data_IF_771550206305
#
_entry.id   IF_771550206305
#
_cell.length_a   1.000
_cell.length_b   1.000
_cell.length_c   1.000
_cell.angle_alpha   90.00
_cell.angle_beta   90.00
_cell.angle_gamma   90.00
#
_symmetry.space_group_name_H-M   'P 1'
#
loop_
_entity.id
_entity.type
_entity.pdbx_description
1 polymer ?
#
# COMPACT_ATOMS: atom_id res chain seq x y z
N UNK A 1 -26.43 -63.29 -18.15
CA UNK A 1 -25.21 -63.09 -18.64
C UNK A 1 -25.95 -62.61 -19.82
N UNK A 2 -25.67 -60.91 -20.27
CA UNK A 2 -24.54 -60.45 -20.74
C UNK A 2 -24.95 -60.61 -22.62
N UNK A 3 -25.20 -59.45 -23.04
CA UNK A 3 -24.38 -58.92 -24.01
C UNK A 3 -25.19 -57.43 -24.51
N UNK A 4 -24.66 -57.02 -24.96
CA UNK A 4 -24.84 -55.29 -25.33
C UNK A 4 -24.70 -55.56 -27.03
N UNK A 5 -25.22 -54.18 -27.66
CA UNK A 5 -24.78 -52.71 -27.75
C UNK A 5 -25.95 -51.69 -28.57
N UNK A 6 -25.68 -50.83 -27.81
CA UNK A 6 -25.40 -49.23 -28.47
C UNK A 6 -26.51 -48.65 -29.77
N UNK A 7 -27.44 -47.56 -29.82
CA UNK A 7 -27.34 -46.60 -30.84
C UNK A 7 -27.54 -45.45 -30.42
N UNK A 8 -26.99 -44.45 -30.27
CA UNK A 8 -27.21 -42.84 -31.23
C UNK A 8 -28.42 -41.95 -30.57
N UNK A 9 -28.03 -41.12 -29.76
CA UNK A 9 -28.41 -39.63 -29.63
C UNK A 9 -27.62 -38.52 -29.86
N UNK A 10 -27.55 -37.31 -31.12
CA UNK A 10 -26.97 -36.54 -31.48
C UNK A 10 -26.32 -35.51 -30.30
N UNK A 11 -25.28 -34.52 -30.23
CA UNK A 11 -24.67 -33.54 -30.09
C UNK A 11 -25.03 -32.53 -30.65
N UNK A 12 -25.79 -31.78 -30.31
CA UNK A 12 -25.85 -30.10 -31.06
C UNK A 12 -25.27 -28.93 -30.13
N UNK A 13 -23.86 -28.77 -30.41
CA UNK A 13 -23.13 -27.93 -29.76
C UNK A 13 -23.70 -26.65 -30.16
N UNK A 14 -24.11 -25.44 -29.72
CA UNK A 14 -24.52 -24.63 -30.13
C UNK A 14 -23.42 -23.48 -29.44
N UNK A 15 -22.67 -23.11 -30.69
CA UNK A 15 -21.59 -22.18 -30.49
C UNK A 15 -21.85 -20.84 -30.33
N UNK A 16 -22.08 -20.22 -29.27
CA UNK A 16 -22.60 -18.56 -29.03
C UNK A 16 -21.64 -17.96 -29.70
N UNK A 17 -21.19 -17.61 -30.36
CA UNK A 17 -19.71 -16.35 -31.03
C UNK A 17 -20.26 -15.43 -30.34
N UNK A 18 -19.26 -14.37 -29.07
CA UNK A 18 -19.46 -13.33 -28.55
C UNK A 18 -18.80 -12.30 -29.33
N UNK A 19 -19.01 -11.22 -29.68
CA UNK A 19 -18.22 -9.82 -30.27
C UNK A 19 -17.21 -9.66 -29.25
N UNK A 20 -15.36 -9.90 -29.92
CA UNK A 20 -14.28 -9.26 -29.31
C UNK A 20 -14.18 -7.78 -29.85
N UNK A 21 -14.52 -7.03 -28.64
CA UNK A 21 -14.19 -5.89 -28.65
C UNK A 21 -12.97 -5.12 -27.93
N UNK A 22 -12.47 -5.84 -28.53
CA UNK A 22 -10.88 -5.51 -28.34
C UNK A 22 -10.84 -3.71 -28.13
N UNK A 23 -11.46 -3.08 -27.17
CA UNK A 23 -10.90 -1.63 -27.03
C UNK A 23 -9.90 -1.63 -26.23
N UNK A 24 -8.20 -1.77 -26.43
CA UNK A 24 -7.60 -1.51 -25.77
C UNK A 24 -7.35 0.21 -25.02
N UNK A 25 -7.66 -0.01 -23.92
CA UNK A 25 -7.74 1.67 -23.34
C UNK A 25 -6.53 1.43 -22.78
N UNK A 26 -5.91 2.62 -23.59
CA UNK A 26 -4.73 3.08 -22.87
C UNK A 26 -5.11 3.06 -21.18
N UNK A 27 -3.93 1.93 -20.92
CA UNK A 27 -3.65 1.87 -19.47
C UNK A 27 -3.47 2.92 -18.56
N UNK A 28 -3.67 4.00 -18.67
CA UNK A 28 -2.83 4.75 -17.24
C UNK A 28 -2.57 4.14 -16.45
N UNK A 29 -1.16 3.23 -16.66
CA UNK A 29 0.00 2.83 -15.41
C UNK A 29 -0.63 4.05 -14.57
N UNK A 30 -1.26 3.53 -13.60
CA UNK A 30 -1.33 3.84 -11.78
C UNK A 30 0.27 3.39 -11.16
N UNK A 31 0.66 5.10 -10.98
CA UNK A 31 2.35 4.62 -10.65
C UNK A 31 1.93 4.40 -9.13
N UNK A 32 2.73 3.04 -9.37
CA UNK A 32 2.82 2.52 -7.73
C UNK A 32 3.24 3.37 -6.73
N UNK A 33 2.96 3.93 -6.22
CA UNK A 33 3.42 4.65 -5.13
C UNK A 33 3.34 3.65 -4.40
N UNK A 34 4.28 2.90 -4.02
CA UNK A 34 4.74 2.36 -2.94
C UNK A 34 6.15 1.68 -2.86
N UNK A 35 7.08 2.74 -3.99
CA UNK A 35 8.47 2.41 -4.09
C UNK A 35 9.57 3.48 -3.33
N UNK A 36 8.99 4.22 -2.30
CA UNK A 36 9.76 5.13 -2.25
C UNK A 36 10.36 4.61 -0.42
N UNK A 37 10.53 3.15 -0.55
CA UNK A 37 11.34 2.48 0.62
C UNK A 37 12.63 2.78 0.18
N UNK A 38 13.58 4.27 0.48
CA UNK A 38 14.60 4.46 0.57
C UNK A 38 15.54 4.18 1.91
N UNK A 39 16.01 3.35 1.68
CA UNK A 39 17.49 3.50 3.45
C UNK A 39 17.69 4.72 2.79
N UNK A 40 17.92 5.64 3.47
CA UNK A 40 18.42 6.62 3.60
C UNK A 40 20.16 6.81 4.85
N UNK A 41 21.10 6.92 4.20
CA UNK A 41 22.35 6.35 4.24
C UNK A 41 22.67 7.50 5.79
N UNK A 42 22.11 8.82 5.40
CA UNK A 42 22.20 9.78 6.79
C UNK A 42 21.23 9.81 7.71
N UNK A 43 21.72 9.07 9.04
CA UNK A 43 20.56 8.79 10.29
C UNK A 43 20.20 10.42 10.44
N UNK A 44 18.87 10.69 11.76
CA UNK A 44 18.62 11.75 11.68
C UNK A 44 18.74 12.64 12.74
N UNK A 45 19.11 13.61 12.42
CA UNK A 45 19.97 14.81 13.84
C UNK A 45 19.40 14.31 14.42
N UNK A 46 20.85 14.38 15.56
CA UNK A 46 20.79 13.22 16.93
C UNK A 46 20.99 12.20 17.37
N UNK A 47 20.69 11.66 16.70
CA UNK A 47 20.85 9.84 16.69
C UNK A 47 22.28 9.35 17.50
N UNK A 48 22.20 8.52 18.37
CA UNK A 48 23.17 7.99 18.91
C UNK A 48 24.19 7.15 18.10
N UNK A 49 25.33 7.21 18.59
CA UNK A 49 26.31 6.85 17.69
C UNK A 49 25.95 5.13 17.41
N UNK A 50 26.72 4.81 16.37
CA UNK A 50 26.54 3.12 16.28
C UNK A 50 24.84 2.90 15.69
N UNK A 51 24.08 3.79 15.75
CA UNK A 51 22.56 3.13 15.56
C UNK A 51 22.16 3.20 13.98
N UNK A 52 21.88 2.34 13.24
CA UNK A 52 21.47 2.24 12.06
C UNK A 52 19.77 2.73 12.28
N UNK A 53 19.58 3.41 10.60
CA UNK A 53 17.94 4.28 10.27
C UNK A 53 17.54 3.73 9.22
N UNK A 54 16.00 3.25 9.31
CA UNK A 54 15.44 3.12 7.95
C UNK A 54 14.19 4.69 7.82
N UNK A 55 14.03 4.83 7.15
CA UNK A 55 12.81 5.89 6.75
C UNK A 55 12.10 5.02 6.18
N UNK A 56 10.47 5.88 6.18
CA UNK A 56 9.51 4.92 5.29
C UNK A 56 8.64 6.62 5.26
N UNK A 57 8.47 6.81 3.66
CA UNK A 57 8.18 8.13 3.33
C UNK A 57 6.53 7.90 2.61
N UNK A 58 5.13 8.27 3.38
CA UNK A 58 4.37 8.31 3.37
C UNK A 58 4.15 9.83 1.99
N UNK A 59 3.90 9.69 0.46
CA UNK A 59 3.37 10.68 -0.08
C UNK A 59 2.61 11.49 0.18
N UNK A 60 2.27 12.23 -0.25
CA UNK A 60 1.17 13.50 -0.43
C UNK A 60 0.27 12.98 -1.38
N UNK A 61 -1.33 12.91 -0.97
CA UNK A 61 -2.22 12.68 -1.74
C UNK A 61 -2.87 14.15 -2.60
N UNK A 62 -2.70 14.26 -3.82
CA UNK A 62 -3.33 15.67 -4.25
C UNK A 62 -4.41 15.27 -4.45
N UNK A 63 -5.97 16.21 -5.08
CA UNK A 63 -6.89 15.32 -5.31
C UNK A 63 -7.44 17.30 -6.16
N UNK A 64 -7.95 16.90 -7.26
CA UNK A 64 -8.54 17.60 -8.13
C UNK A 64 -10.34 17.92 -7.46
N UNK A 65 -10.24 19.04 -7.13
CA UNK A 65 -11.24 19.57 -6.48
C UNK A 65 -12.33 20.64 -7.60
N UNK A 66 -13.56 19.92 -7.53
CA UNK A 66 -14.66 21.32 -8.55
C UNK A 66 -15.55 21.90 -7.28
N UNK A 67 -15.47 22.84 -7.12
CA UNK A 67 -16.68 23.42 -6.46
C UNK A 67 -17.28 24.57 -6.87
N UNK A 68 -18.91 24.45 -6.60
CA UNK A 68 -19.85 25.48 -7.47
C UNK A 68 -19.30 26.66 -5.96
N UNK A 69 -18.90 27.93 -6.21
CA UNK A 69 -18.51 28.97 -5.59
C UNK A 69 -19.78 29.67 -5.94
N UNK A 70 -20.41 30.50 -4.60
CA UNK A 70 -21.46 31.34 -4.98
C UNK A 70 -21.17 32.37 -5.05
N UNK A 71 -20.94 33.54 -6.28
CA UNK A 71 -20.85 34.81 -6.52
C UNK A 71 -21.48 35.79 -6.30
N UNK A 72 -22.84 35.38 -6.11
CA UNK A 72 -24.11 36.55 -6.13
C UNK A 72 -25.84 35.53 -5.36
N UNK A 73 -25.74 36.32 -4.87
CA UNK A 73 -27.12 35.62 -4.39
C UNK A 73 -28.31 35.47 -5.11
N UNK A 74 -29.49 34.89 -4.95
CA UNK A 74 -30.77 35.51 -5.74
C UNK A 74 -31.25 36.62 -4.97
N UNK A 75 -31.92 37.45 -5.98
CA UNK A 75 -32.59 38.76 -5.41
C UNK A 75 -33.85 38.10 -5.12
N UNK A 76 -34.46 38.21 -4.06
CA UNK A 76 -35.97 38.27 -3.85
C UNK A 76 -36.33 39.55 -3.23
N UNK A 77 -37.91 39.61 -3.64
CA UNK A 77 -39.01 40.54 -3.13
C UNK A 77 -39.07 39.99 -1.84
N UNK A 78 -39.72 41.24 -1.23
CA UNK A 78 -40.71 40.62 0.41
C UNK A 78 -41.63 39.94 0.11
N UNK A 79 -42.79 39.64 -0.93
CA UNK A 79 -43.21 38.80 -1.30
C UNK A 79 -43.05 37.25 -1.69
N UNK A 80 -41.99 37.16 -1.52
CA UNK A 80 -41.15 35.83 -2.22
C UNK A 80 -40.78 35.82 -3.40
N UNK A 81 -41.32 37.16 -4.46
CA UNK A 81 -40.89 36.28 -5.84
C UNK A 81 -39.46 36.75 -6.27
N UNK A 82 -39.12 35.79 -7.20
CA UNK A 82 -37.21 35.86 -7.71
C UNK A 82 -37.04 36.81 -8.63
N UNK A 83 -36.31 38.08 -8.26
CA UNK A 83 -36.07 39.12 -9.12
C UNK A 83 -35.10 38.83 -10.02
N UNK A 84 -33.95 38.35 -9.49
CA UNK A 84 -32.63 37.74 -10.30
C UNK A 84 -32.32 36.23 -9.83
N UNK A 85 -32.04 35.40 -10.14
CA UNK A 85 -30.92 34.37 -9.66
C UNK A 85 -29.75 34.17 -9.29
N UNK A 86 -29.21 33.28 -8.57
CA UNK A 86 -28.09 33.25 -7.97
C UNK A 86 -26.79 32.84 -9.08
N UNK A 87 -25.99 33.47 -8.97
CA UNK A 87 -24.83 33.36 -9.94
C UNK A 87 -23.78 32.96 -9.29
N UNK A 88 -23.39 31.76 -9.96
CA UNK A 88 -22.48 30.48 -9.47
C UNK A 88 -21.23 30.31 -10.27
N UNK A 89 -20.20 29.94 -9.99
CA UNK A 89 -18.41 29.86 -10.91
C UNK A 89 -18.17 28.85 -10.49
N UNK A 90 -18.25 27.63 -11.63
CA UNK A 90 -17.03 26.23 -11.52
C UNK A 90 -16.01 26.82 -11.10
N UNK A 91 -15.42 26.28 -10.26
CA UNK A 91 -13.38 26.29 -9.75
C UNK A 91 -12.75 25.04 -9.29
N UNK A 92 -11.35 24.99 -10.12
CA UNK A 92 -11.27 23.90 -9.90
C UNK A 92 -9.63 23.99 -9.68
N UNK A 93 -9.75 23.15 -8.72
CA UNK A 93 -8.31 23.52 -7.64
C UNK A 93 -7.71 22.11 -7.11
N UNK A 94 -6.23 22.41 -7.06
CA UNK A 94 -5.86 20.91 -6.72
C UNK A 94 -5.49 21.44 -5.20
N UNK A 95 -6.01 20.47 -4.12
CA UNK A 95 -6.02 20.39 -3.02
C UNK A 95 -5.09 19.30 -2.40
N UNK A 96 -4.44 19.73 -1.58
CA UNK A 96 -3.61 18.41 -0.81
C UNK A 96 -4.74 18.47 0.13
N UNK A 97 -4.89 16.88 0.04
CA UNK A 97 -5.83 16.08 1.22
C UNK A 97 -5.19 15.52 2.24
N UNK A 98 -3.88 15.14 1.83
CA UNK A 98 -3.27 14.82 2.96
C UNK A 98 -1.78 15.06 2.72
N UNK A 99 -0.93 15.34 3.67
CA UNK A 99 0.57 16.09 3.37
C UNK A 99 1.33 14.95 3.35
N UNK A 100 2.77 14.99 2.87
CA UNK A 100 3.40 13.99 2.86
C UNK A 100 4.46 13.68 4.54
N UNK A 101 4.17 12.56 5.07
CA UNK A 101 4.76 12.38 6.16
C UNK A 101 6.39 11.71 6.25
N UNK A 102 6.99 11.76 6.41
CA UNK A 102 8.21 11.16 6.64
C UNK A 102 8.71 10.17 8.22
N UNK A 103 8.94 9.47 7.64
CA UNK A 103 9.04 8.83 9.77
C UNK A 103 10.84 7.86 9.90
N UNK A 104 10.90 8.59 10.48
CA UNK A 104 12.58 7.85 10.73
C UNK A 104 12.32 6.87 12.08
N UNK A 105 12.97 5.56 11.81
CA UNK A 105 13.19 4.56 12.85
C UNK A 105 14.34 3.72 12.73
N UNK A 106 14.73 3.29 13.94
CA UNK A 106 15.98 2.50 14.06
C UNK A 106 15.50 0.80 13.35
N UNK A 107 16.75 0.68 12.69
CA UNK A 107 16.74 -0.84 11.95
C UNK A 107 17.81 -1.45 12.46
N UNK A 108 18.19 -3.25 12.41
CA UNK A 108 19.05 -3.69 12.88
C UNK A 108 20.46 -3.42 11.97
N UNK A 109 21.50 -2.95 11.50
CA UNK A 109 22.72 -2.96 11.34
C UNK A 109 22.84 -3.74 9.99
N UNK A 110 23.62 -3.36 8.63
CA UNK A 110 23.64 -4.23 7.58
C UNK A 110 24.16 -5.46 8.21
N UNK A 111 25.34 -5.07 8.92
CA UNK A 111 26.50 -6.52 9.92
C UNK A 111 25.92 -7.43 10.81
N UNK A 112 24.59 -6.84 11.24
CA UNK A 112 23.72 -8.30 11.86
C UNK A 112 22.72 -8.40 10.83
N UNK A 113 22.33 -8.30 10.05
CA UNK A 113 21.10 -8.51 9.13
C UNK A 113 22.30 -9.75 7.89
N UNK A 114 22.89 -10.59 8.70
CA UNK A 114 23.49 -12.12 8.23
C UNK A 114 22.05 -13.39 7.85
N UNK A 115 22.62 -14.16 6.91
CA UNK A 115 21.85 -15.13 6.49
C UNK A 115 20.79 -15.88 7.75
N UNK A 116 21.50 -16.11 8.83
CA UNK A 116 21.13 -16.79 9.91
C UNK A 116 19.93 -15.72 10.56
N UNK A 117 20.00 -14.72 11.02
CA UNK A 117 19.41 -13.81 11.69
C UNK A 117 18.16 -13.59 10.19
N UNK A 118 18.08 -13.72 9.23
CA UNK A 118 17.06 -13.03 8.18
C UNK A 118 16.42 -14.68 7.81
N UNK A 119 16.80 -15.66 8.32
CA UNK A 119 16.33 -16.74 8.61
C UNK A 119 15.74 -16.76 9.88
N UNK A 120 15.79 -16.67 10.72
CA UNK A 120 15.22 -16.62 12.37
C UNK A 120 14.11 -15.41 11.83
N UNK A 121 14.42 -14.14 11.38
CA UNK A 121 12.94 -13.34 10.93
C UNK A 121 11.90 -13.96 10.22
N UNK A 122 12.16 -14.53 8.72
CA UNK A 122 11.44 -15.46 8.24
C UNK A 122 10.71 -16.25 9.61
N UNK A 123 11.05 -17.18 10.23
CA UNK A 123 10.35 -18.06 10.91
C UNK A 123 9.69 -17.80 11.79
N UNK A 124 10.16 -16.38 12.72
CA UNK A 124 8.89 -15.80 13.52
C UNK A 124 8.40 -15.03 12.55
N UNK A 125 8.03 -14.47 11.33
CA UNK A 125 7.43 -13.74 10.63
C UNK A 125 5.87 -15.32 10.48
N UNK A 126 6.58 -16.25 10.08
CA UNK A 126 5.77 -17.09 9.59
C UNK A 126 4.88 -17.79 10.31
N UNK A 127 5.84 -17.75 11.97
CA UNK A 127 5.02 -18.37 12.87
C UNK A 127 3.67 -17.28 13.35
N UNK A 128 3.77 -16.47 12.91
CA UNK A 128 2.58 -15.15 12.96
C UNK A 128 1.53 -14.75 11.94
N UNK A 129 1.88 -15.65 10.91
CA UNK A 129 1.26 -15.77 9.62
C UNK A 129 1.21 -14.67 8.70
N UNK A 130 2.58 -13.89 8.66
CA UNK A 130 2.86 -13.08 7.83
C UNK A 130 3.24 -13.66 6.49
N UNK A 131 4.49 -14.40 7.26
CA UNK A 131 5.32 -14.97 6.24
C UNK A 131 4.90 -16.77 5.85
N UNK A 132 4.90 -16.70 3.94
CA UNK A 132 4.91 -18.16 3.60
C UNK A 132 5.80 -19.23 2.83
N UNK A 133 6.49 -17.78 2.70
CA UNK A 133 7.37 -18.53 1.57
C UNK A 133 8.45 -19.29 2.09
N UNK A 134 9.93 -19.87 1.65
CA UNK A 134 10.78 -20.74 1.96
C UNK A 134 11.37 -19.88 2.91
N UNK A 135 12.09 -20.66 4.07
CA UNK A 135 12.99 -19.62 4.76
C UNK A 135 14.64 -19.69 3.87
N UNK A 136 15.08 -18.60 3.42
CA UNK A 136 16.24 -18.65 2.64
C UNK A 136 17.41 -17.93 2.98
N UNK A 137 16.89 -17.13 3.95
CA UNK A 137 18.15 -16.17 4.68
C UNK A 137 18.41 -14.99 3.98
N UNK A 138 17.29 -14.84 3.13
CA UNK A 138 17.42 -13.90 2.31
C UNK A 138 16.15 -12.61 2.20
N UNK A 139 16.36 -11.10 2.23
CA UNK A 139 15.70 -10.43 1.70
C UNK A 139 15.08 -10.08 0.97
N UNK A 140 14.21 -10.98 0.48
CA UNK A 140 13.52 -10.96 -0.90
C UNK A 140 12.18 -10.63 -0.66
N UNK A 141 11.71 -9.99 -2.08
CA UNK A 141 10.04 -8.84 -1.87
C UNK A 141 9.00 -10.04 -1.16
N UNK A 142 8.93 -11.25 -0.44
CA UNK A 142 8.11 -12.28 0.11
C UNK A 142 8.33 -11.42 1.60
N UNK A 143 9.81 -11.33 1.48
CA UNK A 143 9.99 -11.44 3.19
C UNK A 143 9.81 -9.61 3.39
N UNK A 144 9.88 -8.53 2.80
CA UNK A 144 9.70 -7.60 2.77
C UNK A 144 8.19 -7.23 2.72
N UNK A 145 7.29 -8.05 2.18
CA UNK A 145 6.20 -7.66 2.04
C UNK A 145 5.81 -8.27 3.55
N UNK A 146 5.71 -9.25 3.98
CA UNK A 146 5.40 -10.07 5.54
C UNK A 146 6.18 -8.93 6.69
N UNK A 147 7.52 -8.20 6.80
CA UNK A 147 7.92 -7.20 7.31
C UNK A 147 6.69 -6.18 7.57
N UNK A 148 6.56 -5.87 5.97
CA UNK A 148 5.81 -4.90 5.82
C UNK A 148 4.47 -4.77 6.50
N UNK A 149 3.61 -6.13 6.22
CA UNK A 149 2.43 -6.66 7.02
C UNK A 149 2.14 -6.84 8.68
N UNK A 150 3.29 -7.18 9.12
CA UNK A 150 3.23 -6.97 10.28
C UNK A 150 3.88 -6.09 10.87
N UNK A 151 4.17 -5.15 10.25
CA UNK A 151 4.72 -3.39 11.06
C UNK A 151 3.69 -2.52 10.61
N UNK A 152 2.49 -2.89 9.55
CA UNK A 152 0.90 -1.89 9.02
C UNK A 152 0.43 -1.93 10.71
N UNK A 153 0.45 -3.27 11.21
CA UNK A 153 -0.36 -3.33 12.36
C UNK A 153 -0.45 -2.61 13.73
N UNK A 154 1.19 -2.04 13.80
CA UNK A 154 1.49 -0.84 14.34
C UNK A 154 1.98 0.27 13.87
N UNK A 155 1.38 0.80 12.66
CA UNK A 155 1.38 1.88 12.09
C UNK A 155 2.32 2.34 11.60
N UNK A 156 3.90 1.36 11.12
CA UNK A 156 4.49 1.57 10.35
C UNK A 156 4.50 0.66 8.55
N UNK A 157 4.01 1.42 7.70
CA UNK A 157 4.13 1.10 6.29
C UNK A 157 5.44 0.23 5.92
N UNK A 158 6.66 -0.16 6.53
CA UNK A 158 7.61 -0.06 5.76
C UNK A 158 8.27 -1.38 5.33
N UNK A 159 9.07 -1.97 4.71
CA UNK A 159 9.45 -3.30 3.70
C UNK A 159 11.02 -3.60 5.05
N UNK A 160 11.49 -2.57 5.06
CA UNK A 160 12.27 -2.48 6.43
C UNK A 160 12.54 -3.13 7.66
N UNK A 161 13.03 -3.51 8.15
CA UNK A 161 12.49 -4.19 9.85
C UNK A 161 13.07 -3.12 10.91
N UNK A 162 11.81 -2.46 11.70
CA UNK A 162 12.35 -1.28 12.44
C UNK A 162 13.17 -2.14 14.18
N UNK A 163 13.46 -1.83 14.38
CA UNK A 163 14.14 -2.54 15.69
C UNK A 163 12.60 -2.50 16.43
N UNK A 164 11.92 -1.83 16.81
CA UNK A 164 10.59 -2.14 17.78
C UNK A 164 10.00 -3.82 17.02
N UNK A 165 9.87 -3.50 15.75
CA UNK A 165 9.16 -4.96 15.64
C UNK A 165 10.15 -6.61 15.68
N UNK A 166 11.63 -5.85 15.50
CA UNK A 166 12.55 -6.80 15.49
C UNK A 166 12.75 -7.61 17.11
N UNK A 167 11.98 -6.46 18.29
CA UNK A 167 12.29 -6.85 19.56
C UNK A 167 10.85 -7.77 19.80
N UNK A 168 10.08 -7.11 19.05
CA UNK A 168 8.46 -7.80 19.06
C UNK A 168 8.22 -9.11 18.71
N UNK A 169 9.24 -9.49 17.36
CA UNK A 169 9.42 -10.56 16.89
C UNK A 169 10.03 -11.66 17.67
N UNK A 170 11.14 -11.24 19.03
CA UNK A 170 11.44 -11.88 20.03
C UNK A 170 12.93 -12.31 18.99
N UNK A 171 13.61 -11.63 18.39
CA UNK A 171 14.74 -11.97 17.30
C UNK A 171 15.89 -10.77 17.80
N UNK A 172 15.60 -9.89 18.54
CA UNK A 172 17.19 -9.34 19.31
C UNK A 172 16.48 -8.91 20.59
N UNK A 173 17.25 -8.81 21.28
CA UNK A 173 17.01 -8.66 22.88
C UNK A 173 16.76 -7.48 23.24
N UNK A 174 16.08 -7.00 24.46
CA UNK A 174 16.15 -5.73 24.77
C UNK A 174 16.81 -5.39 25.81
N UNK A 175 18.10 -4.44 25.47
CA UNK A 175 18.61 -3.82 26.53
C UNK A 175 18.14 -2.85 27.20
N UNK A 176 18.07 -3.08 28.85
CA UNK A 176 17.26 -2.95 29.59
C UNK A 176 18.17 -1.56 30.50
N UNK A 177 19.15 -1.26 29.72
CA UNK A 177 20.24 -0.61 30.32
C UNK A 177 19.97 0.73 29.67
N UNK A 178 18.78 1.10 28.96
CA UNK A 178 18.28 2.66 28.84
C UNK A 178 17.54 3.49 29.69
#
# INVERSE_FOLDING_TARGET
MITRPTLVALAAAISLTACQNSLSGAGVTRLEDGQLTHSHDTPPPGAKPGTCWGTDVTPAVVETVTEQVLLQPAQVTSDGAVIAPALYKTETQQRIVRERREIWFETPCDGQMDAEFIATLQRALQARGHYRGPISGEVNTATKRAVRRFQSEQGLDSGILSMAAARQLGIVDYDFNE
#
